data_IF_502715049061
#
_entry.id   IF_502715049061
#
_cell.length_a   1.000
_cell.length_b   1.000
_cell.length_c   1.000
_cell.angle_alpha   90.00
_cell.angle_beta   90.00
_cell.angle_gamma   90.00
#
_symmetry.space_group_name_H-M   'P 1'
#
loop_
_entity.id
_entity.type
_entity.pdbx_description
1 polymer ?
#
# COMPACT_ATOMS: atom_id res chain seq x y z
N UNK A 1 -15.93 -9.53 15.98
CA UNK A 1 -16.10 -9.29 14.75
C UNK A 1 -16.10 -8.36 13.86
N UNK A 2 -15.33 -8.30 12.73
CA UNK A 2 -15.11 -6.92 11.93
C UNK A 2 -16.16 -6.35 11.56
N UNK A 3 -16.23 -4.87 11.55
CA UNK A 3 -17.25 -4.09 10.96
C UNK A 3 -16.61 -3.70 9.57
N UNK A 4 -17.50 -4.61 8.60
CA UNK A 4 -16.83 -4.45 7.17
C UNK A 4 -17.31 -3.84 6.20
N UNK A 5 -17.96 -2.85 6.32
CA UNK A 5 -18.56 -1.64 5.88
C UNK A 5 -17.98 -0.18 6.54
N UNK A 6 -17.17 -0.49 7.33
CA UNK A 6 -16.50 1.05 7.87
C UNK A 6 -15.97 1.76 7.16
N UNK A 7 -16.26 3.25 6.17
CA UNK A 7 -15.10 3.72 5.20
C UNK A 7 -15.49 3.10 3.97
N UNK A 8 -16.74 2.34 3.82
CA UNK A 8 -16.14 1.76 2.30
C UNK A 8 -17.11 2.63 1.40
N UNK A 9 -17.13 2.63 0.23
CA UNK A 9 -18.30 3.47 -0.89
C UNK A 9 -19.58 2.60 -0.49
N UNK A 10 -20.08 3.42 -0.52
CA UNK A 10 -21.76 3.61 -0.63
C UNK A 10 -22.35 4.42 -1.21
N UNK A 11 -23.23 3.74 -2.09
CA UNK A 11 -25.05 4.49 -2.87
C UNK A 11 -26.07 4.18 -2.00
N UNK A 12 -26.98 5.08 -2.78
CA UNK A 12 -28.49 5.04 -2.31
C UNK A 12 -28.96 5.32 -3.73
N UNK A 13 -30.64 5.54 -3.57
CA UNK A 13 -31.01 5.72 -4.79
C UNK A 13 -31.64 7.37 -4.57
N UNK A 14 -31.52 7.46 -3.24
CA UNK A 14 -31.63 8.82 -3.32
C UNK A 14 -30.91 9.34 -1.56
N UNK A 15 -30.78 10.77 -1.78
CA UNK A 15 -30.25 11.32 -0.61
C UNK A 15 -30.77 13.06 -0.18
N UNK A 16 -31.57 13.42 0.54
CA UNK A 16 -31.42 14.67 1.53
C UNK A 16 -29.77 15.70 0.97
N UNK A 17 -30.20 16.32 0.85
CA UNK A 17 -28.79 17.40 0.57
C UNK A 17 -28.10 17.88 1.97
N UNK A 18 -27.00 17.42 1.50
CA UNK A 18 -25.87 17.01 3.12
C UNK A 18 -26.08 15.43 3.44
N UNK A 19 -26.68 15.00 3.13
CA UNK A 19 -27.54 13.74 3.94
C UNK A 19 -26.60 12.54 2.90
N UNK A 20 -25.67 12.46 2.02
CA UNK A 20 -25.48 11.73 1.79
C UNK A 20 -25.13 9.84 1.78
N UNK A 21 -24.86 8.99 1.02
CA UNK A 21 -24.69 7.57 1.53
C UNK A 21 -23.41 7.37 2.73
N UNK A 22 -22.29 7.98 1.97
CA UNK A 22 -21.30 7.77 2.79
C UNK A 22 -21.32 8.17 4.40
N UNK A 23 -23.00 9.13 5.00
CA UNK A 23 -22.63 9.14 6.32
C UNK A 23 -23.20 7.89 6.55
N UNK A 24 -23.79 7.24 6.47
CA UNK A 24 -24.45 5.79 6.91
C UNK A 24 -23.07 4.87 7.53
N UNK A 25 -21.78 5.09 7.06
CA UNK A 25 -20.73 4.23 7.36
C UNK A 25 -19.26 4.72 7.88
N UNK A 26 -19.91 5.88 8.44
CA UNK A 26 -18.41 6.85 8.41
C UNK A 26 -17.89 6.51 10.06
N UNK A 27 -18.74 5.95 10.73
CA UNK A 27 -18.44 5.55 12.39
C UNK A 27 -18.87 6.78 13.21
N UNK A 28 -19.15 7.75 12.39
CA UNK A 28 -20.00 8.76 13.54
C UNK A 28 -21.56 9.03 13.20
N UNK A 29 -21.71 8.74 14.69
CA UNK A 29 -23.55 8.40 14.82
C UNK A 29 -23.85 9.83 14.93
N UNK A 30 -23.14 10.65 15.03
CA UNK A 30 -24.20 12.42 14.73
C UNK A 30 -24.31 12.71 13.50
N UNK A 31 -23.75 11.90 12.20
CA UNK A 31 -23.56 11.92 11.29
C UNK A 31 -25.25 11.15 10.69
N UNK A 32 -25.55 11.26 9.16
CA UNK A 32 -26.40 9.95 8.82
C UNK A 32 -26.81 10.67 7.03
N UNK A 33 -26.70 9.39 6.50
CA UNK A 33 -27.63 9.57 5.76
C UNK A 33 -29.14 9.40 6.18
N UNK A 34 -29.69 10.45 4.97
CA UNK A 34 -31.39 10.34 4.61
C UNK A 34 -31.71 9.94 3.11
N UNK A 35 -32.90 9.84 3.04
CA UNK A 35 -33.51 10.03 1.48
C UNK A 35 -33.88 10.87 1.24
N UNK A 36 -34.53 10.88 0.15
CA UNK A 36 -34.82 12.44 0.07
C UNK A 36 -36.21 13.07 0.49
N UNK A 37 -36.85 11.76 0.58
CA UNK A 37 -38.52 12.33 1.17
C UNK A 37 -38.90 11.22 2.17
N UNK A 38 -39.85 10.91 2.23
CA UNK A 38 -41.07 10.32 3.40
C UNK A 38 -41.83 8.51 2.73
N UNK A 39 -41.02 8.49 1.36
CA UNK A 39 -41.75 7.80 1.10
C UNK A 39 -41.12 6.34 1.48
N UNK A 40 -41.70 4.62 1.19
CA UNK A 40 -40.88 3.42 1.09
C UNK A 40 -40.73 3.20 0.12
N UNK A 41 -39.24 2.31 -0.04
CA UNK A 41 -38.97 1.45 -0.80
C UNK A 41 -37.44 1.86 -1.42
N UNK A 42 -37.07 2.95 -0.38
CA UNK A 42 -35.56 3.66 -0.03
C UNK A 42 -34.62 2.76 0.28
N UNK A 43 -33.41 2.52 -0.44
CA UNK A 43 -32.45 1.70 -0.34
C UNK A 43 -31.02 2.38 0.06
N UNK A 44 -30.24 1.79 0.97
CA UNK A 44 -28.81 2.28 0.94
C UNK A 44 -28.00 0.97 0.61
N UNK A 45 -27.13 1.03 -0.10
CA UNK A 45 -25.98 -0.05 -0.09
C UNK A 45 -24.54 0.07 -0.29
N UNK A 46 -23.91 -0.73 0.00
CA UNK A 46 -22.45 -0.69 0.77
C UNK A 46 -21.70 -1.79 -0.06
N UNK A 47 -20.60 -1.35 -1.43
CA UNK A 47 -19.41 -2.27 -1.67
C UNK A 47 -18.19 -2.55 -0.40
N UNK A 48 -18.01 -3.63 -0.17
CA UNK A 48 -17.17 -4.44 0.32
C UNK A 48 -15.74 -3.88 -0.06
N UNK A 49 -15.43 -4.04 -1.46
CA UNK A 49 -14.58 -3.70 -2.41
C UNK A 49 -14.30 -5.13 -3.05
N UNK A 50 -14.31 -6.40 -2.03
CA UNK A 50 -14.48 -7.76 -2.39
C UNK A 50 -15.75 -8.88 -2.07
N UNK A 51 -15.74 -10.18 -2.46
CA UNK A 51 -16.29 -10.55 -1.67
C UNK A 51 -15.94 -10.63 -0.51
N UNK A 52 -16.59 -11.27 0.99
CA UNK A 52 -16.94 -11.36 2.33
C UNK A 52 -17.83 -12.35 2.69
N UNK A 53 -17.59 -13.67 3.92
CA UNK A 53 -18.22 -14.25 4.33
C UNK A 53 -18.95 -13.16 5.56
N UNK A 54 -20.09 -12.93 5.53
CA UNK A 54 -20.84 -11.97 5.99
C UNK A 54 -21.49 -12.88 7.60
N UNK A 55 -21.47 -12.51 8.11
CA UNK A 55 -22.34 -13.45 8.96
C UNK A 55 -23.08 -12.24 10.15
N UNK A 56 -23.36 -11.19 9.70
CA UNK A 56 -25.22 -9.87 10.14
C UNK A 56 -24.95 -8.70 9.59
N UNK A 57 -25.56 -8.06 9.93
CA UNK A 57 -25.74 -6.63 9.81
C UNK A 57 -26.55 -5.98 11.63
N UNK A 58 -26.09 -4.88 11.44
CA UNK A 58 -26.62 -4.16 12.57
C UNK A 58 -27.06 -2.65 11.50
N UNK A 59 -27.78 -2.13 12.20
CA UNK A 59 -28.52 -1.08 11.35
C UNK A 59 -29.03 0.23 12.38
N UNK A 60 -28.63 1.16 12.71
CA UNK A 60 -29.26 2.32 13.92
C UNK A 60 -29.60 3.59 12.79
N UNK A 61 -30.71 3.41 13.30
CA UNK A 61 -31.75 4.46 12.68
C UNK A 61 -31.63 5.79 13.56
N UNK A 62 -32.20 6.68 13.08
CA UNK A 62 -31.93 7.78 13.14
C UNK A 62 -32.95 8.56 14.67
N UNK A 63 -34.28 7.71 14.91
CA UNK A 63 -34.96 7.43 16.10
C UNK A 63 -35.68 6.27 16.53
N UNK A 64 -35.80 6.05 17.85
CA UNK A 64 -36.36 4.62 17.80
C UNK A 64 -37.53 4.97 17.58
N UNK A 65 -38.03 4.54 16.45
CA UNK A 65 -39.39 4.61 15.91
C UNK A 65 -39.82 2.74 14.80
N UNK A 66 -40.62 2.35 14.39
CA UNK A 66 -40.84 1.29 13.48
C UNK A 66 -40.40 1.49 12.26
N UNK A 67 -39.51 0.79 11.75
CA UNK A 67 -38.69 0.46 10.45
C UNK A 67 -39.26 -0.80 10.08
N UNK A 68 -39.69 -1.11 9.07
CA UNK A 68 -40.15 -2.22 8.47
C UNK A 68 -38.72 -2.18 7.22
N UNK A 69 -37.94 -3.58 6.90
CA UNK A 69 -36.95 -3.50 6.10
C UNK A 69 -36.97 -4.56 5.91
N UNK A 70 -36.09 -4.98 4.72
CA UNK A 70 -35.48 -6.12 4.65
C UNK A 70 -33.76 -6.21 4.05
N UNK A 71 -32.72 -6.83 4.59
CA UNK A 71 -31.33 -7.26 3.95
C UNK A 71 -31.19 -7.67 2.79
N UNK A 72 -30.73 -7.66 1.53
CA UNK A 72 -29.83 -7.98 0.25
C UNK A 72 -29.10 -8.09 0.18
N UNK A 73 -28.36 -9.13 -0.68
CA UNK A 73 -26.71 -9.40 -0.59
C UNK A 73 -26.62 -9.57 -1.88
N UNK A 74 -25.40 -9.61 -2.33
CA UNK A 74 -24.79 -9.81 -4.26
C UNK A 74 -23.58 -9.76 -3.88
N UNK A 75 -22.98 -11.03 -4.77
CA UNK A 75 -21.60 -10.56 -4.99
C UNK A 75 -20.97 -10.07 -6.89
N UNK A 76 -22.21 -9.33 -7.27
CA UNK A 76 -21.69 -8.60 -8.07
C UNK A 76 -22.91 -7.61 -8.89
N UNK A 77 -23.40 -7.08 -7.66
CA UNK A 77 -24.10 -5.97 -7.83
C UNK A 77 -25.66 -5.99 -8.53
N UNK A 78 -25.69 -7.00 -9.41
CA UNK A 78 -26.87 -7.05 -10.01
C UNK A 78 -27.88 -8.04 -9.61
N UNK A 79 -27.19 -8.97 -9.24
CA UNK A 79 -28.12 -10.78 -8.62
C UNK A 79 -27.92 -10.66 -7.04
N UNK A 80 -29.53 -10.16 -6.50
CA UNK A 80 -30.02 -9.77 -5.22
C UNK A 80 -30.29 -10.68 -4.35
N UNK A 81 -29.47 -11.62 -3.16
CA UNK A 81 -30.06 -12.36 -2.39
C UNK A 81 -30.39 -11.71 -1.28
N UNK A 82 -31.80 -12.05 -0.58
CA UNK A 82 -32.60 -11.33 0.29
C UNK A 82 -31.96 -12.81 1.73
N UNK A 83 -31.44 -11.46 2.79
CA UNK A 83 -31.06 -12.40 3.34
C UNK A 83 -31.66 -12.19 4.86
N UNK A 84 -32.06 -10.93 5.44
CA UNK A 84 -32.78 -10.69 6.67
C UNK A 84 -34.58 -10.06 6.03
N UNK A 85 -35.06 -10.40 6.86
CA UNK A 85 -36.83 -9.94 6.36
C UNK A 85 -37.17 -9.70 7.69
N UNK A 86 -37.20 -8.18 7.68
CA UNK A 86 -38.21 -7.17 8.62
C UNK A 86 -39.27 -6.89 8.24
N UNK A 87 -39.71 -7.02 6.73
CA UNK A 87 -40.85 -6.35 6.45
C UNK A 87 -42.56 -6.15 7.32
N UNK A 88 -42.75 -7.19 8.26
CA UNK A 88 -43.91 -7.49 9.25
C UNK A 88 -43.26 -7.30 10.73
N UNK A 89 -41.73 -6.61 10.76
CA UNK A 89 -41.25 -5.98 12.05
C UNK A 89 -42.49 -5.27 12.66
N UNK A 90 -42.30 -5.41 14.21
CA UNK A 90 -43.32 -4.01 15.30
C UNK A 90 -42.18 -3.70 16.18
N UNK A 91 -41.36 -3.77 16.24
CA UNK A 91 -39.77 -3.09 17.05
C UNK A 91 -39.52 -2.01 16.67
N UNK A 92 -39.41 -0.81 17.63
CA UNK A 92 -39.06 0.72 17.93
C UNK A 92 -37.93 0.72 17.86
N UNK A 93 -37.17 -0.52 18.50
CA UNK A 93 -35.95 0.01 18.93
C UNK A 93 -34.55 0.52 17.77
N UNK A 94 -33.88 1.53 18.30
CA UNK A 94 -33.51 2.86 17.19
C UNK A 94 -32.22 1.34 16.60
N UNK A 95 -31.76 0.60 17.55
CA UNK A 95 -30.48 -0.34 16.87
C UNK A 95 -31.20 -1.67 16.52
N UNK A 96 -30.92 -2.32 15.16
CA UNK A 96 -31.80 -3.46 15.23
C UNK A 96 -30.35 -4.48 14.38
N UNK A 97 -30.14 -5.94 14.46
CA UNK A 97 -29.17 -6.73 14.40
C UNK A 97 -29.87 -7.77 13.78
N UNK A 98 -29.27 -7.95 12.88
CA UNK A 98 -29.80 -9.33 11.88
C UNK A 98 -28.40 -10.20 11.81
N UNK A 99 -28.93 -11.51 11.82
CA UNK A 99 -27.99 -12.91 12.20
C UNK A 99 -28.14 -13.60 10.76
N UNK A 100 -27.01 -13.60 9.68
CA UNK A 100 -27.19 -15.01 9.10
C UNK A 100 -26.19 -15.26 8.33
N UNK A 101 -25.68 -16.12 7.42
CA UNK A 101 -24.40 -16.34 6.78
C UNK A 101 -24.89 -16.67 5.39
N UNK A 102 -24.04 -15.56 4.88
CA UNK A 102 -23.90 -15.25 3.16
C UNK A 102 -22.28 -15.02 2.95
N UNK A 103 -21.98 -15.29 1.41
CA UNK A 103 -20.75 -14.93 0.64
C UNK A 103 -21.62 -13.33 -0.28
N UNK A 104 -21.07 -12.58 -0.07
CA UNK A 104 -20.98 -11.02 -0.76
C UNK A 104 -20.34 -10.17 -0.91
N UNK A 105 -20.30 -8.99 -1.35
CA UNK A 105 -19.57 -8.12 -2.16
C UNK A 105 -20.42 -6.79 -1.80
N UNK A 106 -21.56 -7.24 -1.79
CA UNK A 106 -22.22 -5.77 -2.40
C UNK A 106 -23.52 -6.00 -0.89
N UNK A 107 -23.89 -5.33 0.09
CA UNK A 107 -25.09 -5.43 1.18
C UNK A 107 -25.88 -4.16 1.13
N UNK A 108 -26.86 -4.07 0.71
CA UNK A 108 -28.38 -3.16 0.06
C UNK A 108 -29.33 -3.80 1.59
N UNK A 109 -29.60 -2.40 2.38
CA UNK A 109 -30.85 -2.66 3.09
C UNK A 109 -32.43 -1.67 2.53
N UNK A 110 -33.02 -2.12 2.35
CA UNK A 110 -34.49 -1.49 2.07
C UNK A 110 -35.46 -1.77 2.66
N UNK A 111 -35.72 -0.04 3.34
CA UNK A 111 -37.13 0.48 3.65
C UNK A 111 -37.92 0.41 2.93
N UNK A 112 -39.10 -0.87 3.72
CA UNK A 112 -40.28 -1.21 3.31
C UNK A 112 -41.26 -0.80 3.98
N UNK A 113 -41.68 0.04 5.08
CA UNK A 113 -42.51 0.55 5.90
C UNK A 113 -42.12 1.39 6.93
N UNK A 114 -42.72 2.81 7.10
CA UNK A 114 -42.72 3.40 7.66
C UNK A 114 -43.73 4.55 8.87
N UNK A 115 -43.52 4.67 10.48
CA UNK A 115 -44.50 5.60 10.42
C UNK A 115 -44.30 6.90 9.86
N UNK A 116 -45.96 7.16 10.58
CA UNK A 116 -46.05 8.68 10.00
C UNK A 116 -44.94 9.81 10.25
N UNK A 117 -44.63 10.41 9.44
CA UNK A 117 -43.59 11.92 9.92
C UNK A 117 -41.93 11.02 10.35
N UNK A 118 -41.74 10.41 9.72
CA UNK A 118 -40.58 9.33 9.71
C UNK A 118 -40.11 9.27 8.53
N UNK A 119 -39.20 9.37 8.01
CA UNK A 119 -38.08 8.74 6.62
C UNK A 119 -37.37 7.81 6.79
N UNK A 120 -36.48 7.28 5.83
CA UNK A 120 -35.77 6.09 5.70
C UNK A 120 -34.22 7.16 6.18
N UNK A 121 -33.85 6.96 7.29
CA UNK A 121 -32.01 7.33 7.80
C UNK A 121 -31.48 6.67 8.59
N UNK A 122 -30.41 6.61 8.40
CA UNK A 122 -29.45 5.63 9.15
C UNK A 122 -27.98 6.27 9.74
N UNK A 123 -27.95 6.23 10.80
CA UNK A 123 -26.93 6.79 11.18
C UNK A 123 -25.38 6.12 11.55
N UNK A 124 -25.70 4.82 11.34
CA UNK A 124 -24.53 3.49 11.41
C UNK A 124 -25.37 2.41 10.60
N UNK A 125 -24.89 1.90 9.66
CA UNK A 125 -24.64 0.50 9.29
C UNK A 125 -23.93 -0.25 9.23
N UNK A 126 -23.84 -1.29 9.89
CA UNK A 126 -22.24 -2.21 9.90
C UNK A 126 -23.01 -3.85 9.26
N UNK A 127 -21.51 -4.12 8.73
CA UNK A 127 -21.87 -5.38 8.34
C UNK A 127 -20.56 -6.45 9.27
N UNK A 128 -21.21 -7.32 9.77
CA UNK A 128 -19.98 -8.24 10.25
C UNK A 128 -20.25 -9.14 9.35
N UNK A 129 -18.86 -9.87 9.53
CA UNK A 129 -18.37 -11.13 9.19
C UNK A 129 -17.33 -10.98 9.40
N UNK A 130 -16.26 -12.04 9.07
CA UNK A 130 -14.92 -12.40 9.14
C UNK A 130 -14.77 -12.05 7.27
N UNK A 131 -14.11 -10.89 7.23
CA UNK A 131 -13.55 -10.40 6.12
C UNK A 131 -12.56 -11.60 5.11
N UNK A 132 -13.12 -12.47 4.34
CA UNK A 132 -12.74 -13.39 3.36
C UNK A 132 -11.90 -13.27 2.48
N UNK A 133 -11.44 -11.66 2.11
CA UNK A 133 -10.66 -11.27 1.80
C UNK A 133 -8.85 -10.85 2.52
N UNK A 134 -9.01 -11.61 3.67
CA UNK A 134 -7.52 -12.34 3.83
C UNK A 134 -6.93 -12.93 2.79
N UNK A 135 -6.66 -12.85 1.86
CA UNK A 135 -6.11 -13.44 0.66
C UNK A 135 -5.48 -14.62 1.44
N UNK A 136 -5.58 -15.39 1.48
CA UNK A 136 -5.02 -16.49 2.22
C UNK A 136 -3.73 -17.40 1.28
N UNK A 137 -2.44 -16.69 2.17
CA UNK A 137 -1.39 -17.00 1.48
C UNK A 137 -0.99 -18.69 1.27
N UNK A 138 -0.43 -18.77 0.14
CA UNK A 138 -0.42 -20.11 -0.34
C UNK A 138 0.17 -21.45 1.23
N UNK A 139 -0.61 -22.44 1.37
CA UNK A 139 -0.13 -23.53 2.75
C UNK A 139 1.39 -23.62 2.36
N UNK A 140 2.04 -23.91 4.01
CA UNK A 140 2.77 -24.49 3.78
C UNK A 140 3.55 -25.80 3.46
N UNK A 141 4.52 -26.09 2.51
CA UNK A 141 4.65 -26.88 1.65
C UNK A 141 6.13 -27.68 2.57
N UNK A 142 6.34 -28.99 3.02
CA UNK A 142 7.80 -29.44 3.82
C UNK A 142 8.80 -29.40 2.23
N UNK A 143 8.17 -29.98 1.01
CA UNK A 143 9.31 -30.04 0.32
C UNK A 143 9.61 -28.74 -0.13
N UNK A 144 9.08 -27.83 -0.18
CA UNK A 144 9.57 -25.94 -0.53
C UNK A 144 10.46 -26.08 0.60
N UNK A 145 10.13 -26.11 1.84
CA UNK A 145 11.16 -26.45 3.44
C UNK A 145 12.18 -27.22 3.23
N UNK A 146 12.05 -28.17 2.48
CA UNK A 146 14.05 -28.76 2.25
C UNK A 146 14.68 -27.98 1.45
N UNK A 147 14.30 -27.05 0.82
CA UNK A 147 15.10 -26.26 -0.22
C UNK A 147 15.79 -25.09 0.50
N UNK A 148 15.72 -24.84 1.59
CA UNK A 148 16.27 -24.32 2.79
C UNK A 148 17.61 -24.65 3.56
N UNK A 149 18.46 -23.54 3.40
CA UNK A 149 19.93 -24.38 4.20
C UNK A 149 20.69 -23.41 5.13
N UNK A 150 21.72 -23.94 6.06
CA UNK A 150 21.91 -22.98 7.00
C UNK A 150 20.94 -22.95 8.28
N UNK A 151 21.59 -22.05 9.48
CA UNK A 151 20.78 -22.05 10.81
C UNK A 151 20.60 -20.80 11.26
N UNK A 152 22.01 -19.77 10.31
CA UNK A 152 22.15 -17.73 10.76
C UNK A 152 23.00 -17.60 9.85
N UNK A 153 22.68 -17.14 8.75
CA UNK A 153 21.37 -17.56 8.26
C UNK A 153 20.52 -18.84 7.86
N UNK A 154 19.26 -19.16 8.07
CA UNK A 154 18.63 -19.65 7.09
C UNK A 154 18.53 -19.46 5.60
N UNK A 155 19.23 -20.00 4.60
CA UNK A 155 18.42 -19.19 3.28
C UNK A 155 17.73 -20.17 2.36
N UNK A 156 16.88 -19.99 1.33
CA UNK A 156 15.87 -20.29 0.65
C UNK A 156 16.33 -20.42 -0.88
N UNK A 157 16.33 -21.16 -1.35
CA UNK A 157 16.13 -20.74 -3.11
C UNK A 157 15.05 -21.68 -3.86
N UNK A 158 14.50 -20.81 -4.62
CA UNK A 158 12.72 -21.79 -5.60
C UNK A 158 13.63 -21.22 -7.12
N UNK A 159 13.70 -21.88 -7.88
CA UNK A 159 14.06 -21.78 -9.33
C UNK A 159 12.37 -21.31 -9.53
N UNK A 160 12.05 -20.08 -9.59
CA UNK A 160 10.41 -19.46 -10.60
C UNK A 160 10.81 -18.39 -11.28
N UNK A 161 9.77 -18.47 -12.52
CA UNK A 161 10.25 -17.11 -13.58
C UNK A 161 9.79 -15.82 -13.17
N UNK A 162 10.61 -14.63 -13.16
CA UNK A 162 10.23 -13.09 -13.13
C UNK A 162 8.87 -13.43 -12.77
N UNK A 163 7.74 -12.65 -12.14
CA UNK A 163 6.33 -12.75 -11.37
C UNK A 163 6.51 -12.44 -10.63
N UNK A 164 4.84 -12.88 -9.90
CA UNK A 164 4.20 -12.15 -8.62
C UNK A 164 4.23 -13.65 -7.95
N UNK A 165 4.83 -13.99 -6.41
CA UNK A 165 4.44 -14.61 -5.90
C UNK A 165 4.10 -14.44 -4.39
N UNK A 166 3.16 -14.93 -4.11
CA UNK A 166 2.88 -14.89 -2.74
C UNK A 166 3.64 -16.19 -1.69
N UNK A 167 3.82 -15.77 -0.94
CA UNK A 167 4.55 -16.44 0.18
C UNK A 167 4.03 -16.26 1.38
N UNK A 168 3.70 -17.27 2.03
CA UNK A 168 3.78 -17.66 3.65
C UNK A 168 5.09 -18.15 4.17
N UNK A 169 5.37 -17.44 5.03
CA UNK A 169 6.40 -18.15 6.31
C UNK A 169 5.86 -18.06 7.21
N UNK A 170 6.02 -19.71 8.23
CA UNK A 170 5.60 -19.51 9.43
C UNK A 170 7.00 -19.68 10.56
N UNK A 171 7.00 -18.57 11.00
CA UNK A 171 8.14 -18.49 12.17
C UNK A 171 8.11 -19.30 13.30
N UNK A 172 8.82 -19.82 14.34
CA UNK A 172 9.04 -20.22 15.56
C UNK A 172 9.50 -21.96 15.36
N UNK A 173 9.53 -22.41 16.67
CA UNK A 173 10.36 -23.31 17.41
C UNK A 173 9.61 -24.24 18.35
N UNK A 174 9.49 -25.34 18.80
CA UNK A 174 8.67 -25.94 19.64
C UNK A 174 9.91 -26.26 21.19
N UNK A 175 11.01 -25.68 20.97
CA UNK A 175 12.46 -25.53 21.67
C UNK A 175 12.84 -24.68 22.64
N UNK A 176 12.97 -23.53 21.56
CA UNK A 176 13.58 -22.42 21.72
C UNK A 176 13.27 -21.26 21.49
N UNK A 177 13.11 -20.31 21.78
CA UNK A 177 12.96 -18.22 21.28
C UNK A 177 13.83 -18.47 20.01
N UNK A 178 12.96 -17.23 19.84
CA UNK A 178 14.06 -16.77 18.54
C UNK A 178 13.82 -15.61 18.09
N UNK A 179 14.79 -14.71 17.65
CA UNK A 179 14.28 -13.65 16.54
C UNK A 179 14.47 -13.83 15.25
N UNK A 180 13.35 -13.16 14.40
CA UNK A 180 13.46 -13.83 12.98
C UNK A 180 13.48 -12.41 11.68
N UNK A 181 14.38 -12.02 11.38
CA UNK A 181 13.55 -11.33 9.90
C UNK A 181 13.58 -12.05 8.59
N UNK A 182 13.20 -11.19 7.59
CA UNK A 182 13.16 -12.11 6.16
C UNK A 182 13.51 -10.73 5.16
N UNK A 183 14.52 -11.74 4.51
CA UNK A 183 14.50 -10.70 3.30
C UNK A 183 14.31 -11.39 2.38
N UNK A 184 14.30 -10.74 1.16
CA UNK A 184 14.33 -11.32 0.01
C UNK A 184 15.29 -11.04 -1.52
N UNK A 185 15.55 -11.51 -2.04
CA UNK A 185 16.60 -11.13 -3.34
C UNK A 185 17.98 -10.42 -2.70
N UNK A 186 18.20 -9.24 -3.67
CA UNK A 186 18.87 -8.03 -2.96
C UNK A 186 18.61 -6.91 -2.19
N UNK A 187 18.50 -8.00 -0.80
CA UNK A 187 18.56 -7.32 0.37
C UNK A 187 17.01 -6.61 0.45
N UNK A 188 15.94 -7.13 0.05
CA UNK A 188 14.54 -6.31 0.12
C UNK A 188 13.94 -6.77 1.63
N UNK A 189 14.01 -6.05 2.38
CA UNK A 189 12.80 -6.07 3.43
C UNK A 189 11.70 -6.43 3.18
N UNK A 190 11.07 -7.90 3.73
CA UNK A 190 9.77 -8.22 4.15
C UNK A 190 9.35 -8.90 4.50
N UNK A 191 9.95 -8.72 5.79
CA UNK A 191 9.09 -9.03 7.38
C UNK A 191 10.32 -8.60 8.41
N UNK A 192 9.72 -7.21 8.80
CA UNK A 192 11.08 -6.76 10.19
C UNK A 192 11.44 -8.13 11.22
N UNK A 193 12.11 -7.71 11.99
CA UNK A 193 12.46 -8.69 13.17
C UNK A 193 11.17 -8.88 13.88
N UNK A 194 10.95 -10.95 14.09
CA UNK A 194 10.09 -10.99 14.68
C UNK A 194 10.32 -11.72 15.85
N UNK A 195 9.54 -11.49 16.89
CA UNK A 195 10.37 -12.35 17.81
C UNK A 195 9.29 -13.46 18.52
N UNK A 196 9.99 -14.69 18.41
CA UNK A 196 8.85 -16.05 19.20
C UNK A 196 9.24 -16.21 20.21
N UNK A 197 8.76 -17.13 20.71
CA UNK A 197 8.70 -17.91 22.28
C UNK A 197 8.57 -19.45 22.08
N UNK A 198 9.48 -19.79 22.66
CA UNK A 198 9.59 -21.36 22.76
C UNK A 198 7.88 -21.87 22.83
N UNK A 199 7.47 -23.28 21.53
CA UNK A 199 6.07 -23.14 21.44
C UNK A 199 4.94 -22.75 20.86
N UNK A 200 5.55 -21.51 20.46
CA UNK A 200 4.60 -20.55 19.58
C UNK A 200 5.29 -20.64 18.17
N UNK A 201 4.03 -20.25 17.32
CA UNK A 201 4.24 -20.22 15.88
C UNK A 201 3.89 -18.83 15.42
N UNK A 202 4.36 -17.69 14.66
CA UNK A 202 3.83 -16.74 13.95
C UNK A 202 3.77 -17.06 12.39
N UNK A 203 2.22 -16.84 11.55
CA UNK A 203 2.22 -16.76 10.19
C UNK A 203 2.03 -15.62 9.76
N UNK A 204 2.70 -15.64 8.30
CA UNK A 204 2.82 -14.45 8.23
C UNK A 204 2.98 -14.63 6.52
N UNK A 205 2.11 -13.93 5.84
CA UNK A 205 1.76 -13.73 4.29
C UNK A 205 2.02 -12.63 3.49
N UNK A 206 2.56 -12.73 2.46
CA UNK A 206 3.08 -11.37 1.25
C UNK A 206 3.30 -11.61 0.41
N UNK A 207 2.97 -10.57 -0.32
CA UNK A 207 3.72 -10.80 -2.15
C UNK A 207 4.00 -10.40 -2.28
N UNK A 208 5.68 -10.93 -2.74
CA UNK A 208 6.84 -10.49 -3.85
C UNK A 208 6.69 -10.72 -5.24
N UNK A 209 7.60 -9.48 -5.95
CA UNK A 209 7.89 -9.28 -7.10
C UNK A 209 9.25 -10.36 -7.04
N UNK A 210 9.09 -10.81 -7.93
CA UNK A 210 10.78 -11.83 -8.42
C UNK A 210 10.98 -10.76 -9.95
N UNK A 211 12.25 -10.57 -9.96
CA UNK A 211 13.04 -10.30 -11.05
C UNK A 211 14.08 -10.62 -11.69
N UNK A 212 14.46 -10.20 -13.08
CA UNK A 212 15.63 -10.77 -13.51
C UNK A 212 16.47 -9.36 -14.03
N UNK A 213 17.72 -8.79 -13.70
CA UNK A 213 18.24 -8.91 -12.59
C UNK A 213 17.02 -8.41 -11.09
N UNK A 214 17.84 -9.16 -10.64
CA UNK A 214 17.41 -9.40 -8.79
C UNK A 214 16.89 -8.18 -7.84
N UNK A 215 17.93 -7.06 -8.63
CA UNK A 215 18.13 -5.67 -7.83
C UNK A 215 18.13 -4.89 -8.96
N UNK A 216 19.23 -3.92 -9.56
CA UNK A 216 19.11 -2.60 -10.49
C UNK A 216 18.84 -3.47 -11.48
N UNK A 217 17.88 -2.66 -12.43
CA UNK A 217 17.60 -3.06 -13.78
C UNK A 217 19.14 -2.90 -14.95
N UNK A 218 20.26 -2.23 -14.67
CA UNK A 218 21.47 -2.15 -15.57
C UNK A 218 22.22 -3.56 -14.92
N UNK A 219 22.32 -4.10 -14.30
CA UNK A 219 22.58 -5.24 -13.72
C UNK A 219 23.88 -4.84 -12.41
N UNK A 220 23.64 -3.71 -12.18
CA UNK A 220 24.71 -3.62 -10.63
C UNK A 220 24.09 -4.12 -9.36
N UNK A 221 23.65 -5.15 -9.35
CA UNK A 221 23.67 -5.57 -7.87
C UNK A 221 22.37 -6.41 -7.45
N UNK A 222 22.97 -7.79 -8.35
CA UNK A 222 22.06 -9.30 -7.71
C UNK A 222 23.34 -10.62 -7.99
N UNK A 223 23.13 -11.59 -6.83
CA UNK A 223 23.89 -12.86 -6.90
C UNK A 223 24.41 -13.76 -8.43
N UNK A 224 23.11 -12.89 -9.47
CA UNK A 224 23.37 -13.70 -10.30
C UNK A 224 22.29 -15.04 -10.33
N UNK A 225 21.75 -15.11 -9.45
CA UNK A 225 20.72 -16.33 -9.48
C UNK A 225 19.74 -15.99 -9.92
N UNK A 226 19.17 -16.45 -11.25
CA UNK A 226 17.29 -16.60 -11.85
C UNK A 226 16.67 -17.33 -10.65
N UNK A 227 15.91 -16.61 -10.21
CA UNK A 227 14.35 -17.55 -9.23
C UNK A 227 14.12 -16.37 -8.12
N UNK A 228 13.92 -17.13 -6.86
CA UNK A 228 13.59 -16.30 -5.40
C UNK A 228 14.11 -16.75 -4.54
N UNK A 229 15.44 -16.05 -4.35
CA UNK A 229 16.13 -16.85 -2.90
C UNK A 229 15.27 -15.44 -1.51
N UNK A 230 14.95 -16.20 -0.76
CA UNK A 230 14.62 -15.90 0.75
C UNK A 230 15.94 -15.87 1.83
N UNK A 231 16.18 -14.97 2.54
CA UNK A 231 17.05 -15.00 3.68
C UNK A 231 16.42 -14.97 5.17
N UNK A 232 16.61 -15.63 6.09
CA UNK A 232 16.10 -15.92 7.47
C UNK A 232 17.02 -14.91 8.32
N UNK A 233 17.23 -13.84 8.95
CA UNK A 233 18.17 -13.63 9.87
C UNK A 233 17.83 -13.22 11.16
N UNK A 234 18.60 -13.12 12.09
CA UNK A 234 18.08 -12.44 13.24
C UNK A 234 19.44 -13.17 14.58
N UNK A 235 18.50 -12.97 15.67
CA UNK A 235 19.18 -13.60 16.62
C UNK A 235 18.51 -15.36 17.45
N UNK A 236 19.41 -16.20 16.23
CA UNK A 236 18.71 -17.51 15.81
C UNK A 236 17.35 -17.79 15.54
N UNK A 237 17.10 -17.52 14.19
CA UNK A 237 16.05 -17.80 13.31
C UNK A 237 15.78 -18.51 13.09
N UNK A 238 14.10 -18.52 13.23
CA UNK A 238 13.34 -19.98 12.94
C UNK A 238 11.83 -19.73 11.95
N UNK A 239 12.79 -20.19 11.55
CA UNK A 239 12.09 -21.01 9.76
C UNK A 239 11.40 -22.27 9.88
N UNK A 240 10.32 -22.30 10.48
CA UNK A 240 9.41 -23.62 10.49
C UNK A 240 8.97 -24.36 9.36
N UNK A 241 8.13 -23.48 8.30
CA UNK A 241 7.29 -23.37 6.72
C UNK A 241 7.58 -22.24 6.25
N UNK A 242 7.36 -23.15 5.11
CA UNK A 242 7.15 -21.87 3.99
C UNK A 242 6.06 -22.65 2.88
N UNK A 243 5.28 -21.44 2.44
CA UNK A 243 4.69 -21.83 1.47
C UNK A 243 4.34 -20.83 0.10
N UNK A 244 4.67 -21.23 -1.32
CA UNK A 244 5.00 -20.61 -2.34
C UNK A 244 3.59 -20.71 -3.57
N UNK A 245 3.34 -19.84 -4.17
CA UNK A 245 2.38 -19.88 -5.09
C UNK A 245 2.58 -18.64 -5.93
N UNK A 246 2.24 -18.72 -7.29
CA UNK A 246 1.95 -17.85 -8.23
C UNK A 246 1.09 -16.79 -7.50
N UNK A 247 1.41 -15.11 -7.91
CA UNK A 247 0.75 -14.09 -6.87
C UNK A 247 -0.31 -13.42 -8.10
N UNK A 248 -1.28 -12.60 -7.84
CA UNK A 248 -1.65 -11.99 -8.42
C UNK A 248 -2.27 -10.90 -7.77
N UNK A 249 -2.67 -9.34 -8.29
CA UNK A 249 -2.99 -8.42 -7.83
C UNK A 249 -2.14 -7.81 -8.35
N UNK A 250 -2.25 -6.08 -7.66
CA UNK A 250 -1.67 -4.90 -8.16
C UNK A 250 -0.56 -4.76 -7.64
N UNK A 251 0.53 -4.28 -8.81
CA UNK A 251 2.03 -4.11 -8.57
C UNK A 251 2.40 -2.57 -8.38
N UNK A 252 2.96 -2.00 -7.22
CA UNK A 252 3.43 -0.54 -6.56
C UNK A 252 5.17 -0.70 -7.48
N UNK A 253 4.77 0.21 -8.86
CA UNK A 253 6.42 -0.31 -9.12
C UNK A 253 6.88 1.11 -8.99
N UNK A 254 8.21 1.49 -8.82
CA UNK A 254 8.85 2.34 -8.74
C UNK A 254 10.05 2.62 -9.48
N UNK A 255 9.57 3.54 -9.95
CA UNK A 255 11.02 4.31 -11.24
C UNK A 255 11.68 5.61 -10.19
N UNK A 256 12.82 5.01 -10.27
CA UNK A 256 13.42 6.26 -9.76
C UNK A 256 15.34 6.07 -9.21
N UNK A 257 16.27 6.60 -8.64
CA UNK A 257 17.49 6.80 -8.58
C UNK A 257 18.52 5.89 -7.46
N UNK A 258 19.34 5.95 -7.08
CA UNK A 258 20.13 5.34 -6.33
C UNK A 258 19.57 5.48 -4.91
N UNK A 259 18.55 6.24 -4.39
CA UNK A 259 17.69 6.58 -3.10
C UNK A 259 16.51 5.90 -2.91
N UNK A 260 16.02 5.09 -4.23
CA UNK A 260 14.52 4.31 -4.55
C UNK A 260 15.51 3.12 -4.62
N UNK A 261 16.74 2.68 -5.17
CA UNK A 261 17.27 1.26 -5.83
C UNK A 261 17.09 0.34 -4.93
N UNK A 262 16.96 -1.08 -5.38
CA UNK A 262 17.51 -2.05 -4.39
C UNK A 262 19.16 -1.84 -4.65
N UNK A 263 19.24 -1.71 -3.50
CA UNK A 263 20.90 -1.26 -2.67
C UNK A 263 21.80 -2.50 -2.97
N UNK A 264 22.43 -3.56 -3.52
CA UNK A 264 22.95 -4.79 -3.56
C UNK A 264 23.92 -5.28 -2.27
N UNK A 265 24.43 -3.98 -1.76
CA UNK A 265 26.14 -3.95 -0.91
C UNK A 265 25.78 -2.93 0.45
N UNK A 266 25.72 -3.36 2.06
CA UNK A 266 25.66 -2.61 2.83
C UNK A 266 26.90 -1.68 2.87
N UNK A 267 26.56 -0.20 2.98
CA UNK A 267 25.52 -0.28 4.32
C UNK A 267 24.47 0.90 3.09
N UNK A 268 24.48 1.19 1.66
CA UNK A 268 23.97 1.83 1.00
C UNK A 268 22.36 0.75 0.82
N UNK A 269 21.33 1.39 0.98
CA UNK A 269 19.88 1.23 1.24
C UNK A 269 18.69 2.41 0.55
N UNK A 270 18.24 2.09 -0.40
CA UNK A 270 17.46 2.62 -1.16
C UNK A 270 15.88 2.66 -0.62
N UNK A 271 15.49 3.94 -0.06
CA UNK A 271 13.88 3.88 0.25
C UNK A 271 12.81 2.85 -0.20
N UNK A 272 13.12 2.89 -1.57
CA UNK A 272 12.21 1.42 -1.87
C UNK A 272 12.40 0.16 -2.10
N UNK A 273 13.59 -0.14 -1.58
CA UNK A 273 13.98 -1.26 -1.23
C UNK A 273 13.49 -2.03 0.46
N UNK A 274 12.94 -0.91 1.72
CA UNK A 274 12.37 -1.18 2.65
C UNK A 274 10.91 -1.29 2.26
N UNK A 275 9.64 -0.47 1.13
CA UNK A 275 8.80 -0.74 1.19
C UNK A 275 8.10 -2.16 1.91
N UNK A 276 8.64 -2.92 0.81
CA UNK A 276 7.72 -4.45 0.77
C UNK A 276 7.35 -5.06 2.21
N UNK A 277 8.16 -4.86 2.98
CA UNK A 277 8.33 -4.87 4.64
C UNK A 277 7.01 -4.46 5.32
N UNK A 278 6.11 -3.53 4.73
CA UNK A 278 4.57 -2.89 5.37
C UNK A 278 3.94 -3.39 4.52
N UNK A 279 3.69 -4.12 3.36
CA UNK A 279 2.58 -4.28 2.57
C UNK A 279 2.71 -6.10 2.50
N UNK A 280 1.09 -6.11 3.27
CA UNK A 280 0.54 -7.80 3.37
C UNK A 280 0.34 -8.70 1.77
N UNK A 281 -0.14 -9.48 2.42
CA UNK A 281 -0.61 -10.23 0.89
C UNK A 281 -1.62 -9.06 -0.20
N UNK A 282 -1.18 -9.91 -1.32
CA UNK A 282 -2.17 -8.91 -2.19
C UNK A 282 -1.54 -8.12 -3.13
N UNK A 283 -0.45 -7.22 -2.68
CA UNK A 283 0.13 -6.37 -3.33
C UNK A 283 1.54 -6.31 -3.43
N UNK A 284 2.19 -6.45 -4.66
CA UNK A 284 3.77 -6.39 -4.62
C UNK A 284 4.49 -5.68 -5.20
N UNK A 285 5.94 -5.10 -5.21
CA UNK A 285 6.31 -4.07 -5.22
C UNK A 285 7.52 -4.36 -6.01
N UNK A 286 7.37 -3.96 -7.22
CA UNK A 286 8.30 -3.71 -8.72
C UNK A 286 9.49 -2.56 -8.27
N UNK A 287 10.57 -2.83 -7.83
CA UNK A 287 11.58 -1.70 -7.62
C UNK A 287 12.63 -1.81 -9.18
N UNK A 288 12.18 -0.79 -9.78
CA UNK A 288 13.09 -0.12 -11.13
C UNK A 288 14.50 0.83 -10.80
N UNK A 289 14.13 1.54 -9.87
CA UNK A 289 15.10 2.40 -8.98
C UNK A 289 16.61 1.39 -9.82
N UNK A 290 17.33 2.71 -10.37
CA UNK A 290 19.02 2.22 -10.74
C UNK A 290 20.02 3.32 -9.87
N UNK A 291 21.11 3.10 -10.08
CA UNK A 291 21.88 4.36 -9.50
C UNK A 291 22.33 4.86 -10.30
N UNK A 292 22.76 6.42 -9.89
CA UNK A 292 23.04 7.37 -11.10
C UNK A 292 22.15 8.22 -12.57
N UNK A 293 20.85 7.75 -12.25
CA UNK A 293 19.68 7.83 -12.87
C UNK A 293 19.29 8.92 -12.51
N UNK A 294 18.96 9.66 -13.77
CA UNK A 294 18.62 10.93 -14.07
C UNK A 294 16.85 10.70 -14.77
N UNK A 295 16.12 11.23 -14.74
CA UNK A 295 15.01 11.64 -15.06
C UNK A 295 15.14 10.95 -16.43
N UNK A 296 15.76 11.92 -17.50
CA UNK A 296 16.19 11.62 -19.20
C UNK A 296 16.93 10.20 -19.32
N UNK A 297 17.75 10.03 -18.40
CA UNK A 297 18.40 8.65 -18.54
C UNK A 297 17.48 7.58 -18.49
N UNK A 298 17.36 7.59 -17.19
CA UNK A 298 15.45 6.45 -17.10
C UNK A 298 14.92 6.33 -18.09
N UNK A 299 14.46 7.26 -18.71
CA UNK A 299 12.90 7.46 -19.84
C UNK A 299 13.93 6.77 -20.73
N UNK A 300 15.12 6.73 -21.48
CA UNK A 300 15.89 6.53 -22.52
C UNK A 300 16.56 5.47 -22.39
N UNK A 301 16.72 4.75 -21.62
CA UNK A 301 17.32 3.26 -21.08
C UNK A 301 16.76 1.91 -21.27
N UNK A 302 17.17 1.41 -22.42
CA UNK A 302 16.65 0.22 -22.86
C UNK A 302 16.02 -0.38 -21.64
N UNK A 303 17.22 -0.59 -20.32
CA UNK A 303 17.00 -1.46 -19.17
C UNK A 303 15.83 -1.05 -18.12
N UNK A 304 15.33 0.23 -18.44
CA UNK A 304 14.97 0.54 -17.35
C UNK A 304 13.40 1.30 -17.64
N UNK A 305 12.67 2.30 -18.03
CA UNK A 305 11.32 2.96 -18.04
C UNK A 305 10.84 1.78 -19.49
N UNK A 306 11.72 2.03 -20.52
CA UNK A 306 11.35 1.09 -22.01
C UNK A 306 11.09 -0.25 -21.35
N UNK A 307 11.34 -1.05 -20.26
CA UNK A 307 11.49 -2.97 -19.80
C UNK A 307 10.46 -2.49 -19.48
N UNK A 308 9.84 -1.13 -18.23
CA UNK A 308 9.26 -1.58 -17.13
C UNK A 308 7.40 -1.03 -17.97
N UNK A 309 7.73 0.02 -19.11
CA UNK A 309 6.24 0.42 -19.16
C UNK A 309 5.53 -0.92 -20.00
N UNK A 310 5.56 -2.31 -20.91
CA UNK A 310 4.54 -2.82 -21.25
C UNK A 310 4.43 -3.98 -20.09
N UNK A 311 4.66 -4.06 -18.81
CA UNK A 311 4.58 -4.81 -17.66
C UNK A 311 3.53 -4.07 -17.26
N UNK A 312 3.01 -2.83 -17.14
CA UNK A 312 2.16 -1.83 -16.40
C UNK A 312 0.73 -2.13 -17.07
N UNK A 313 -0.24 -2.54 -16.19
CA UNK A 313 -1.35 -2.99 -16.31
C UNK A 313 -2.38 -2.16 -15.26
N UNK A 314 -3.76 -2.35 -16.06
CA UNK A 314 -5.14 -1.36 -14.94
C UNK A 314 -4.56 -1.56 -13.77
N UNK A 315 -4.74 -1.09 -12.72
CA UNK A 315 -4.66 -1.41 -11.40
C UNK A 315 -3.53 -1.20 -10.68
N UNK A 316 -2.42 -1.15 -11.64
CA UNK A 316 -1.41 -0.38 -10.69
C UNK A 316 -1.01 0.64 -10.91
N UNK A 317 0.09 1.04 -9.61
CA UNK A 317 0.99 2.21 -9.71
C UNK A 317 2.56 2.78 -9.70
N UNK A 318 2.56 3.55 -10.29
CA UNK A 318 3.69 3.68 -10.52
C UNK A 318 4.06 5.06 -9.82
N UNK A 319 5.25 4.77 -8.86
CA UNK A 319 5.87 5.91 -8.00
C UNK A 319 7.26 6.69 -8.80
N UNK A 320 6.81 7.96 -9.21
CA UNK A 320 8.17 8.41 -9.88
C UNK A 320 9.16 9.47 -9.03
N UNK A 321 10.10 9.05 -8.78
CA UNK A 321 10.92 9.88 -8.21
C UNK A 321 12.19 10.41 -9.31
N UNK A 322 12.43 11.59 -9.24
CA UNK A 322 14.06 11.72 -10.08
C UNK A 322 14.20 13.48 -9.81
N UNK A 323 15.82 13.89 -9.58
CA UNK A 323 16.39 14.70 -9.44
C UNK A 323 17.29 15.00 -8.72
N UNK A 324 18.35 13.93 -8.18
CA UNK A 324 19.68 13.82 -7.91
C UNK A 324 20.61 13.42 -8.70
N UNK A 325 20.45 13.15 -9.71
CA UNK A 325 20.94 13.10 -10.87
C UNK A 325 21.04 13.97 -12.10
N UNK A 326 19.86 14.65 -11.93
CA UNK A 326 19.46 15.53 -13.00
C UNK A 326 19.96 17.53 -13.06
N UNK A 327 21.57 17.38 -12.49
CA UNK A 327 22.52 17.90 -12.23
C UNK A 327 22.94 19.58 -13.24
N UNK A 328 22.15 19.22 -14.41
CA UNK A 328 22.42 19.74 -15.47
C UNK A 328 21.30 19.87 -16.22
N UNK A 329 20.22 19.17 -16.07
CA UNK A 329 18.94 18.93 -16.55
C UNK A 329 18.06 20.38 -16.58
N UNK A 330 18.14 21.28 -17.50
CA UNK A 330 16.50 22.46 -17.28
C UNK A 330 15.44 22.32 -17.10
N UNK A 331 14.55 23.21 -15.92
CA UNK A 331 13.60 22.97 -15.41
C UNK A 331 12.55 22.64 -16.74
N UNK A 332 12.25 22.91 -17.99
CA UNK A 332 11.97 22.76 -19.34
C UNK A 332 12.36 21.34 -19.39
N UNK A 333 13.49 20.82 -19.62
CA UNK A 333 14.07 19.26 -19.76
C UNK A 333 13.27 17.70 -18.73
N UNK A 334 13.43 18.68 -17.53
CA UNK A 334 12.98 18.12 -16.48
C UNK A 334 11.17 17.48 -16.34
N UNK A 335 10.96 18.84 -17.42
CA UNK A 335 9.11 18.68 -16.92
C UNK A 335 8.32 18.18 -18.23
N UNK A 336 9.59 17.84 -19.39
CA UNK A 336 9.10 17.33 -20.66
C UNK A 336 9.39 15.70 -19.90
N UNK A 337 10.29 15.37 -19.44
CA UNK A 337 10.71 14.01 -18.93
C UNK A 337 9.68 13.62 -18.24
N UNK A 338 9.11 14.18 -16.97
CA UNK A 338 8.37 13.96 -16.23
C UNK A 338 7.27 13.38 -17.03
N UNK A 339 6.49 15.02 -17.47
CA UNK A 339 5.45 14.44 -18.48
C UNK A 339 5.22 13.26 -19.58
N UNK A 340 6.58 13.38 -20.02
CA UNK A 340 6.16 11.96 -20.89
C UNK A 340 6.07 10.51 -19.83
N UNK A 341 6.71 10.21 -18.77
CA UNK A 341 6.43 9.29 -18.05
C UNK A 341 5.52 9.42 -17.78
N UNK A 342 4.35 10.04 -16.90
CA UNK A 342 3.49 10.23 -16.24
C UNK A 342 2.09 9.64 -17.54
N UNK A 343 1.99 10.68 -18.78
CA UNK A 343 1.30 10.24 -20.09
C UNK A 343 1.59 8.69 -20.72
N UNK A 344 2.70 8.48 -20.47
CA UNK A 344 3.07 7.03 -21.22
C UNK A 344 2.87 5.78 -19.86
N UNK A 345 2.67 5.86 -18.31
CA UNK A 345 2.42 5.51 -17.36
C UNK A 345 0.64 4.78 -17.70
N UNK A 346 -0.19 6.40 -18.33
CA UNK A 346 -1.70 6.20 -18.00
C UNK A 346 -2.23 5.61 -19.54
N UNK A 347 -1.06 5.60 -20.75
CA UNK A 347 -1.27 4.87 -21.70
C UNK A 347 -1.35 3.57 -21.60
N UNK A 348 -0.85 2.95 -20.30
CA UNK A 348 -0.91 1.71 -20.23
C UNK A 348 -1.62 1.23 -19.25
N UNK A 349 -2.67 2.17 -18.65
CA UNK A 349 -3.52 1.54 -17.53
C UNK A 349 -3.27 1.99 -15.90
N UNK A 350 -1.69 2.19 -16.17
CA UNK A 350 -1.45 2.33 -14.48
C UNK A 350 -1.58 3.73 -14.12
N UNK A 351 -1.61 4.02 -12.62
CA UNK A 351 -1.68 5.62 -12.26
C UNK A 351 -0.70 5.86 -11.73
N UNK A 352 0.08 6.90 -12.42
CA UNK A 352 1.41 7.23 -12.09
C UNK A 352 1.27 8.14 -10.80
N UNK A 353 2.14 8.59 -10.20
CA UNK A 353 2.20 9.63 -9.02
C UNK A 353 3.78 9.92 -8.77
N UNK A 354 4.07 11.12 -8.78
CA UNK A 354 4.95 11.91 -9.00
C UNK A 354 5.49 12.52 -7.31
N UNK A 355 7.16 11.56 -7.17
CA UNK A 355 7.47 11.97 -5.78
C UNK A 355 8.68 12.74 -5.84
N UNK A 356 8.90 13.63 -5.29
CA UNK A 356 9.86 15.05 -5.44
C UNK A 356 11.07 14.07 -4.26
N UNK A 357 12.34 14.15 -5.12
CA UNK A 357 13.77 13.78 -4.53
C UNK A 357 13.64 14.10 -3.16
N UNK A 358 13.96 13.39 -2.07
CA UNK A 358 13.95 13.24 -0.57
C UNK A 358 15.09 13.98 -0.32
N UNK A 359 15.28 15.16 0.61
CA UNK A 359 16.68 16.49 0.67
C UNK A 359 18.08 15.27 0.54
N UNK A 360 19.19 16.49 0.50
CA UNK A 360 20.53 15.74 0.52
C UNK A 360 20.56 16.35 2.11
N UNK A 361 21.32 15.59 3.05
CA UNK A 361 21.78 16.25 4.41
C UNK A 361 23.44 17.33 3.84
N UNK A 362 22.76 18.39 3.75
CA UNK A 362 23.56 19.78 3.20
C UNK A 362 23.59 21.04 3.78
N UNK A 363 23.64 21.23 5.04
CA UNK A 363 23.76 22.24 5.96
C UNK A 363 24.23 23.84 5.72
N UNK A 364 23.51 24.69 5.79
CA UNK A 364 24.48 25.88 5.89
C UNK A 364 24.68 26.21 7.50
N UNK A 365 24.98 27.48 7.55
CA UNK A 365 25.88 27.97 9.00
C UNK A 365 24.81 28.30 9.45
N UNK A 366 23.30 28.67 9.07
CA UNK A 366 22.27 29.02 10.30
C UNK A 366 21.54 27.94 10.89
N UNK A 367 21.95 26.70 10.60
CA UNK A 367 21.16 25.53 10.93
C UNK A 367 20.07 24.68 9.41
N UNK A 368 19.95 25.58 8.58
CA UNK A 368 18.66 25.44 7.62
C UNK A 368 19.61 24.18 6.02
N UNK A 369 18.80 23.81 5.35
CA UNK A 369 19.31 23.03 4.55
C UNK A 369 19.83 24.31 3.16
N UNK A 370 20.66 23.48 2.75
CA UNK A 370 21.20 24.55 1.18
C UNK A 370 19.97 24.23 0.30
N UNK A 371 20.29 25.32 -0.23
CA UNK A 371 19.71 25.36 -2.27
C UNK A 371 19.99 23.63 -2.54
N UNK A 372 20.98 23.24 -2.64
CA UNK A 372 21.43 21.60 -3.62
C UNK A 372 21.13 20.95 -2.41
N UNK A 373 20.86 20.86 -1.42
CA UNK A 373 20.04 19.88 -0.63
C UNK A 373 18.72 19.63 -1.14
N UNK A 374 18.38 21.14 -1.75
CA UNK A 374 16.90 21.26 -2.24
C UNK A 374 16.80 21.13 -3.64
N UNK A 375 17.44 20.48 -3.92
CA UNK A 375 17.77 20.26 -5.62
C UNK A 375 17.40 21.24 -6.14
N UNK A 376 17.92 22.16 -5.84
CA UNK A 376 18.24 23.35 -7.08
C UNK A 376 19.82 23.05 -7.99
N UNK A 377 18.96 22.67 -8.82
CA UNK A 377 20.22 22.06 -9.36
C UNK A 377 21.87 23.09 -9.84
N UNK A 378 22.65 22.50 -10.70
CA UNK A 378 24.23 23.10 -11.05
C UNK A 378 23.26 24.32 -12.41
N UNK A 379 22.42 23.87 -12.87
CA UNK A 379 21.64 25.05 -14.05
C UNK A 379 20.59 25.67 -13.01
N UNK A 380 20.86 26.12 -12.15
CA UNK A 380 19.46 26.87 -11.20
C UNK A 380 18.21 26.60 -11.02
N UNK A 381 17.83 25.07 -11.36
CA UNK A 381 16.12 25.04 -11.98
C UNK A 381 15.85 24.28 -10.58
N UNK A 382 15.24 24.80 -9.94
CA UNK A 382 13.92 24.29 -8.98
C UNK A 382 13.60 22.92 -9.03
N UNK A 383 14.12 21.64 -8.97
CA UNK A 383 13.59 20.58 -9.61
C UNK A 383 11.94 20.21 -8.57
N UNK A 384 12.14 20.26 -7.43
CA UNK A 384 10.85 19.51 -6.55
C UNK A 384 9.99 20.38 -7.19
N UNK A 385 10.25 22.19 -7.29
CA UNK A 385 8.68 22.89 -7.54
C UNK A 385 8.44 22.70 -8.97
N UNK A 386 9.39 22.29 -10.09
CA UNK A 386 9.23 21.89 -11.16
C UNK A 386 7.95 20.39 -11.10
N UNK A 387 8.58 19.75 -10.31
CA UNK A 387 7.69 18.57 -10.51
C UNK A 387 6.41 18.65 -10.04
N UNK A 388 6.52 19.80 -8.65
CA UNK A 388 4.97 20.10 -8.18
C UNK A 388 3.92 20.69 -9.45
N UNK A 389 4.45 21.79 -10.14
CA UNK A 389 3.56 22.21 -11.37
C UNK A 389 3.48 21.23 -12.49
N UNK A 390 4.14 20.40 -12.77
CA UNK A 390 3.87 18.98 -13.77
C UNK A 390 2.66 18.14 -13.07
N UNK A 391 2.76 17.77 -11.26
CA UNK A 391 1.39 17.20 -10.97
C UNK A 391 0.69 17.69 -11.09
N UNK A 392 0.41 19.16 -10.55
CA UNK A 392 -0.72 20.03 -11.18
C UNK A 392 -1.14 20.12 -12.54
N UNK A 393 -0.54 20.08 -13.66
CA UNK A 393 -0.29 20.35 -15.17
C UNK A 393 -0.98 19.03 -15.60
N UNK A 394 -0.48 18.09 -15.14
CA UNK A 394 -0.97 17.07 -15.24
C UNK A 394 -2.08 15.88 -14.87
N UNK A 395 -2.61 17.25 -13.42
CA UNK A 395 -3.41 15.81 -12.95
C UNK A 395 -3.08 15.00 -12.41
N UNK A 396 -2.36 15.09 -11.53
CA UNK A 396 -1.25 14.06 -10.78
C UNK A 396 -1.54 13.54 -9.95
N UNK A 397 -1.22 12.89 -9.18
CA UNK A 397 -0.99 12.74 -6.93
C UNK A 397 0.59 13.01 -7.46
N UNK A 398 0.91 13.68 -6.15
CA UNK A 398 2.24 14.22 -5.68
C UNK A 398 2.39 13.87 -4.35
N UNK A 399 3.57 13.12 -3.83
CA UNK A 399 3.91 13.02 -2.72
C UNK A 399 4.88 13.90 -2.64
N UNK A 400 5.08 14.96 -1.83
CA UNK A 400 6.01 15.89 -1.71
C UNK A 400 7.07 15.16 -0.54
N UNK A 401 7.96 14.69 -0.93
CA UNK A 401 8.76 13.80 -0.28
C UNK A 401 10.15 14.63 0.27
N UNK A 402 10.38 16.01 -0.76
CA UNK A 402 11.59 17.21 -0.61
C UNK A 402 10.95 17.83 1.08
N UNK A 403 9.58 18.21 0.84
CA UNK A 403 9.20 18.71 2.03
C UNK A 403 9.02 18.25 3.17
N UNK A 404 8.62 16.76 3.11
CA UNK A 404 8.46 16.55 4.23
C UNK A 404 9.93 15.44 5.02
N UNK A 405 11.17 15.26 4.04
CA UNK A 405 12.13 15.17 4.62
C UNK A 405 12.72 16.70 4.97
N UNK A 406 12.72 17.45 4.34
CA UNK A 406 13.64 18.57 5.04
C UNK A 406 12.79 19.10 6.40
N UNK A 407 11.46 18.63 6.75
CA UNK A 407 10.99 18.90 8.33
C UNK A 407 11.68 18.06 8.87
N UNK A 408 11.70 16.94 8.31
CA UNK A 408 12.93 15.78 9.14
C UNK A 408 14.13 15.67 9.56
N UNK A 409 15.08 16.36 8.41
CA UNK A 409 16.36 16.59 8.73
C UNK A 409 16.93 17.49 9.04
N UNK A 410 15.96 18.74 8.94
CA UNK A 410 16.13 20.12 10.06
C UNK A 410 15.89 19.80 11.39
N UNK A 411 14.60 19.38 11.67
CA UNK A 411 14.14 18.93 12.94
C UNK A 411 15.01 18.24 13.42
N UNK A 412 16.12 17.70 12.91
CA UNK A 412 16.86 16.33 13.51
C UNK A 412 18.11 17.35 13.87
N UNK A 413 18.36 18.25 13.06
CA UNK A 413 19.73 19.22 12.84
C UNK A 413 20.85 18.49 12.62
N UNK A 414 21.87 19.04 12.47
CA UNK A 414 23.43 18.51 12.37
C UNK A 414 23.72 16.98 12.57
N UNK A 415 23.73 17.28 13.86
CA UNK A 415 24.12 16.11 14.41
C UNK A 415 23.18 14.76 14.81
N UNK A 416 22.30 15.09 14.58
CA UNK A 416 21.27 13.68 14.83
C UNK A 416 20.89 12.87 13.59
N UNK A 417 20.53 13.56 12.67
CA UNK A 417 20.31 13.34 11.29
C UNK A 417 21.59 12.79 10.57
N UNK A 418 22.64 12.34 10.57
CA UNK A 418 23.56 12.01 10.61
C UNK A 418 23.08 10.13 10.86
N UNK A 419 22.36 9.66 11.34
CA UNK A 419 22.39 8.37 11.31
C UNK A 419 21.14 8.03 10.47
N UNK A 420 20.60 9.00 9.85
CA UNK A 420 19.77 9.02 8.16
C UNK A 420 20.48 8.45 7.13
N UNK A 421 21.91 9.12 7.20
CA UNK A 421 22.25 8.86 5.73
C UNK A 421 23.93 8.49 6.35
N UNK A 422 24.74 8.17 4.98
CA UNK A 422 26.39 7.03 4.92
C UNK A 422 27.38 8.64 5.65
N UNK A 423 27.38 9.18 6.44
CA UNK A 423 28.19 10.34 6.62
C UNK A 423 29.34 9.78 7.16
N UNK A 424 29.46 8.44 7.69
CA UNK A 424 30.79 7.56 8.02
C UNK A 424 31.54 7.16 6.53
N UNK A 425 30.63 7.71 5.47
CA UNK A 425 31.24 7.06 4.22
C UNK A 425 31.69 8.77 3.75
N UNK A 426 31.34 9.66 4.20
CA UNK A 426 31.39 11.03 3.79
C UNK A 426 30.03 11.29 2.71
N UNK A 427 29.39 10.43 3.15
CA UNK A 427 28.20 10.72 2.38
C UNK A 427 26.67 11.57 2.81
N UNK A 428 26.47 12.20 2.07
CA UNK A 428 25.29 13.06 2.40
C UNK A 428 23.89 12.74 1.38
N UNK A 429 23.94 12.12 0.81
CA UNK A 429 23.06 11.74 -0.28
C UNK A 429 22.51 10.23 0.21
N UNK A 430 23.13 9.29 0.09
CA UNK A 430 22.47 7.96 0.23
C UNK A 430 22.39 7.81 1.58
N UNK A 431 21.66 6.82 1.92
CA UNK A 431 20.40 6.21 3.20
C UNK A 431 21.53 5.49 4.05
N UNK A 432 21.61 5.25 4.93
CA UNK A 432 22.07 4.38 5.91
C UNK A 432 20.12 3.28 5.87
N UNK A 433 20.43 1.86 6.02
CA UNK A 433 19.34 1.17 6.45
C UNK A 433 18.18 1.87 7.03
N UNK A 434 18.85 2.49 8.41
CA UNK A 434 17.65 3.10 9.13
C UNK A 434 16.96 4.46 8.00
N UNK A 435 17.79 5.41 7.87
CA UNK A 435 17.44 6.73 7.03
C UNK A 435 16.51 6.52 5.78
N UNK A 436 16.83 5.09 5.22
CA UNK A 436 15.64 4.68 3.91
C UNK A 436 14.86 3.85 4.54
N UNK A 437 14.27 3.66 5.79
CA UNK A 437 12.93 3.43 6.52
C UNK A 437 12.37 4.62 6.61
N UNK A 438 12.99 5.48 7.16
CA UNK A 438 12.70 6.88 7.23
C UNK A 438 12.18 7.80 6.49
N UNK A 439 12.65 7.43 5.69
CA UNK A 439 11.99 8.06 4.43
C UNK A 439 10.84 7.12 3.27
N UNK A 440 10.90 5.97 3.66
CA UNK A 440 9.84 5.12 3.32
C UNK A 440 8.41 5.44 4.14
N UNK A 441 8.98 5.59 5.83
CA UNK A 441 7.72 6.14 6.04
C UNK A 441 6.86 7.36 5.70
N UNK A 442 7.93 8.23 5.48
CA UNK A 442 6.94 9.03 4.82
C UNK A 442 6.45 9.48 3.62
N UNK A 443 6.94 8.64 3.04
CA UNK A 443 6.26 8.02 1.38
C UNK A 443 4.57 7.38 1.79
N UNK A 444 5.03 6.50 2.72
CA UNK A 444 3.50 5.57 2.66
C UNK A 444 2.42 6.38 3.74
N UNK A 445 3.06 7.27 4.80
CA UNK A 445 2.26 8.67 5.38
C UNK A 445 1.71 9.29 4.18
N UNK A 446 2.10 9.92 3.43
CA UNK A 446 1.79 10.62 2.45
C UNK A 446 0.69 9.86 1.64
N UNK A 447 1.22 8.58 1.25
CA UNK A 447 0.17 7.95 1.07
C UNK A 447 -1.34 7.50 1.44
N UNK A 448 -0.97 7.38 2.87
CA UNK A 448 -2.31 7.73 3.46
C UNK A 448 -3.24 9.05 3.28
N UNK A 449 -2.63 9.68 3.20
CA UNK A 449 -3.09 11.00 3.25
C UNK A 449 -3.83 11.80 1.51
N UNK A 450 -3.30 10.81 0.88
CA UNK A 450 -3.40 11.34 -0.83
C UNK A 450 -4.74 9.88 -0.60
N UNK A 451 -4.98 8.83 0.37
CA UNK A 451 -5.77 7.48 0.17
C UNK A 451 -5.56 6.99 -1.41
N UNK A 452 -4.31 7.14 -1.33
CA UNK A 452 -3.32 5.70 -2.38
C UNK A 452 -4.48 4.46 -2.94
N UNK A 453 -4.05 3.53 -3.60
CA UNK A 453 -4.78 2.74 -3.97
C UNK A 453 -3.39 1.55 -3.14
N UNK A 454 -2.28 1.60 -2.78
CA UNK A 454 -1.86 1.00 -2.05
C UNK A 454 -1.68 0.73 -0.43
N UNK A 455 -2.84 1.73 -0.43
CA UNK A 455 -3.10 1.57 1.55
C UNK A 455 -3.82 0.60 2.17
N UNK A 456 -4.46 -0.02 1.67
CA UNK A 456 -5.65 -1.16 1.90
C UNK A 456 -4.67 -2.30 1.91
N UNK A 457 -3.34 -2.65 1.23
CA UNK A 457 -2.23 -3.55 1.66
C UNK A 457 -1.36 -2.95 2.41
N UNK A 458 -1.53 -2.07 2.84
CA UNK A 458 -0.69 -1.54 4.80
C UNK A 458 -0.80 -2.44 5.68
N UNK A 459 0.02 -3.02 6.26
CA UNK A 459 -0.22 -4.07 7.47
C UNK A 459 -0.60 -3.42 9.02
#
# INVERSE_FOLDING_TARGET
>A
MTDLALGKAASADSSQSGRGPSLANDGDTATRWCAADGRTGHWWQVDLGSAATLSGTEVRWEFARTYRYHVSVSTDGTAWTRVADRTAGTTAAQVQSDAFTATARYVRITVTGLVASTWASITDFKVFGADTGTRQGPEPDPALRSRCTGTSPVTCHFDVQPGNYDVTVVLGDPASPGVTSVQAEARRTVLPAVSTVAGSYARYSFTLNVRQPEGQPTGQGGTGRPGLDLVFSGQTPKLNGIGLAQGSGPVLYLAGDSTVCDQPVAPYTGWGQRLPQYFKLGLSVANYGDSGESSGSFLSNAALFPAMKPLIRSGDMVLIQFGHNDKSTTASAFASNLTSLVTQVRSQGGTPVLVTPPVRRLFAADGTLTSTALHVNGVGANLPATMRQVAAAQNTSLIDLTAASEALVEGLGPNASAALYLTELNDNTHFSAHGANEMAKLVLQRMRELNLSPVPYLR
#
